data_IF_967666105562
#
_entry.id   IF_967666105562
#
_cell.length_a   1.000
_cell.length_b   1.000
_cell.length_c   1.000
_cell.angle_alpha   90.00
_cell.angle_beta   90.00
_cell.angle_gamma   90.00
#
_symmetry.space_group_name_H-M   'P 1'
#
loop_
_entity.id
_entity.type
_entity.pdbx_description
1 polymer ?
#
# COMPACT_ATOMS: atom_id res chain seq x y z
N UNK A 1 -5.06 63.68 35.67
CA UNK A 1 -6.13 62.49 35.64
C UNK A 1 -6.84 61.31 35.31
N UNK A 2 -7.08 60.19 35.85
CA UNK A 2 -7.44 59.05 34.93
C UNK A 2 -5.88 58.44 33.93
N UNK A 3 -5.66 57.30 34.69
CA UNK A 3 -6.22 56.02 34.46
C UNK A 3 -6.26 55.31 33.11
N UNK A 4 -5.73 54.02 33.16
CA UNK A 4 -4.59 53.19 33.65
C UNK A 4 -5.88 52.00 32.84
N UNK A 5 -5.23 51.60 32.06
CA UNK A 5 -5.85 50.10 31.22
C UNK A 5 -4.42 49.04 30.89
N UNK A 6 -4.17 48.29 31.85
CA UNK A 6 -3.26 47.62 31.65
C UNK A 6 -3.42 45.95 31.23
N UNK A 7 -3.87 46.08 29.68
CA UNK A 7 -3.88 45.26 28.68
C UNK A 7 -3.06 43.67 28.69
N UNK A 8 -2.58 43.42 29.84
CA UNK A 8 -2.17 42.07 29.97
C UNK A 8 -2.68 41.25 29.00
N UNK A 9 -2.80 41.30 28.22
CA UNK A 9 -3.28 40.05 26.76
C UNK A 9 -2.16 39.26 27.21
N UNK A 10 -2.55 38.20 27.95
CA UNK A 10 -1.77 36.47 28.02
C UNK A 10 -1.34 36.21 26.37
N UNK A 11 -0.37 36.43 25.75
CA UNK A 11 0.44 35.49 24.53
C UNK A 11 -0.03 34.13 24.99
N UNK A 12 -1.81 34.00 24.75
CA UNK A 12 -1.47 32.22 25.13
C UNK A 12 -0.89 31.81 23.60
N UNK A 13 0.42 31.25 24.00
CA UNK A 13 1.15 30.55 22.72
C UNK A 13 0.12 29.54 22.68
N UNK A 14 -0.13 29.89 21.35
CA UNK A 14 -0.99 29.23 20.40
C UNK A 14 -0.27 28.26 19.41
N UNK A 15 0.05 27.45 20.86
CA UNK A 15 1.34 26.11 20.43
C UNK A 15 0.15 25.23 18.91
N UNK A 16 1.15 25.27 17.55
CA UNK A 16 0.43 24.95 16.80
C UNK A 16 0.92 23.30 17.21
N UNK A 17 -0.51 22.21 16.52
CA UNK A 17 0.47 20.43 16.60
C UNK A 17 1.30 20.55 15.81
N UNK A 18 2.48 19.45 16.33
CA UNK A 18 3.61 19.54 15.96
C UNK A 18 3.72 17.61 15.26
N UNK A 19 4.32 18.18 14.00
CA UNK A 19 4.53 17.01 13.20
C UNK A 19 5.63 15.97 14.23
N UNK A 20 5.28 15.08 14.81
CA UNK A 20 6.13 13.99 15.72
C UNK A 20 7.05 13.35 14.47
N UNK A 21 6.61 12.32 13.62
CA UNK A 21 6.98 11.47 12.98
C UNK A 21 6.13 11.30 11.69
N UNK A 22 6.91 10.55 10.70
CA UNK A 22 6.07 10.38 9.01
C UNK A 22 6.31 9.02 8.91
N UNK A 23 5.37 8.33 8.12
CA UNK A 23 5.44 7.37 7.81
C UNK A 23 4.70 6.80 6.42
N UNK A 24 5.41 6.33 5.41
CA UNK A 24 4.97 6.40 4.04
C UNK A 24 5.19 5.21 3.38
N UNK A 25 4.00 4.60 2.75
CA UNK A 25 3.63 3.86 2.20
C UNK A 25 3.81 3.75 0.85
N UNK A 26 3.97 3.24 -0.14
CA UNK A 26 3.62 3.41 -1.44
C UNK A 26 3.73 2.24 -2.75
N UNK A 27 2.43 1.99 -3.11
CA UNK A 27 3.19 1.35 -4.58
C UNK A 27 4.28 1.95 -5.44
N UNK A 28 5.07 1.16 -5.76
CA UNK A 28 6.24 1.06 -7.14
C UNK A 28 5.34 2.13 -8.23
N UNK A 29 6.19 2.59 -8.41
CA UNK A 29 5.59 3.82 -9.87
C UNK A 29 5.30 2.45 -10.88
N UNK A 30 4.71 3.25 -12.29
CA UNK A 30 4.47 2.19 -13.54
C UNK A 30 5.69 1.36 -13.68
N UNK A 31 5.18 -0.10 -14.31
CA UNK A 31 6.08 -0.83 -14.54
C UNK A 31 6.05 -1.90 -15.72
N UNK A 32 6.74 -2.87 -16.21
CA UNK A 32 6.78 -3.86 -17.02
C UNK A 32 5.19 -4.80 -16.48
N UNK A 33 4.83 -5.63 -17.18
CA UNK A 33 3.89 -6.65 -16.67
C UNK A 33 4.97 -7.78 -15.58
N UNK A 34 4.14 -8.39 -14.90
CA UNK A 34 4.69 -8.77 -14.10
C UNK A 34 5.38 -10.94 -15.02
N UNK A 35 4.45 -10.57 -16.07
CA UNK A 35 4.22 -11.91 -16.78
C UNK A 35 2.99 -11.10 -17.67
N UNK A 36 3.26 -11.94 -18.58
CA UNK A 36 2.08 -12.17 -20.15
C UNK A 36 1.51 -13.15 -20.35
N UNK A 37 0.61 -13.23 -21.10
CA UNK A 37 -0.07 -13.85 -21.83
C UNK A 37 1.00 -14.52 -23.41
N UNK A 38 0.59 -15.59 -23.85
CA UNK A 38 1.57 -16.44 -24.88
C UNK A 38 1.58 -15.71 -26.41
N UNK A 39 0.67 -14.79 -26.39
CA UNK A 39 0.54 -14.57 -27.76
C UNK A 39 0.51 -12.63 -27.72
N UNK A 40 1.21 -12.23 -26.44
CA UNK A 40 1.16 -10.60 -26.32
C UNK A 40 2.56 -10.35 -27.79
N UNK A 41 2.00 -9.19 -28.14
CA UNK A 41 3.43 -8.87 -28.79
C UNK A 41 4.90 -8.00 -27.85
N UNK A 42 4.62 -7.54 -26.66
CA UNK A 42 5.30 -7.16 -25.50
C UNK A 42 5.50 -8.41 -25.41
N UNK A 43 7.20 -9.22 -25.27
CA UNK A 43 7.50 -10.20 -24.47
C UNK A 43 8.95 -9.19 -23.40
N UNK A 44 9.01 -10.24 -22.48
CA UNK A 44 10.02 -9.95 -21.39
C UNK A 44 11.29 -8.94 -21.84
N UNK A 45 12.30 -9.05 -22.73
CA UNK A 45 13.04 -8.89 -23.21
C UNK A 45 13.14 -6.84 -23.44
N UNK A 46 12.62 -6.03 -22.92
CA UNK A 46 12.42 -4.85 -23.18
C UNK A 46 12.63 -4.26 -21.90
N UNK A 47 13.20 -4.57 -20.61
CA UNK A 47 13.38 -3.68 -19.16
C UNK A 47 14.68 -3.99 -18.63
N UNK A 48 15.60 -3.33 -17.69
CA UNK A 48 16.24 -2.87 -17.29
C UNK A 48 16.56 -2.36 -15.42
N UNK A 49 17.07 -3.09 -14.65
CA UNK A 49 18.80 -2.79 -13.77
C UNK A 49 18.47 -1.70 -12.36
N UNK A 50 19.10 -2.09 -10.94
CA UNK A 50 19.61 -1.77 -9.53
C UNK A 50 20.78 -1.91 -9.25
N UNK A 51 21.73 -1.73 -8.00
CA UNK A 51 21.04 -0.51 -6.19
C UNK A 51 22.59 -0.60 -5.85
N UNK A 52 22.08 0.36 -4.28
CA UNK A 52 22.64 -0.16 -2.98
C UNK A 52 23.33 1.32 -1.77
N UNK A 53 23.02 1.46 -0.66
CA UNK A 53 23.60 2.27 0.63
C UNK A 53 23.09 3.21 1.40
N UNK A 54 23.25 3.40 2.56
CA UNK A 54 22.43 4.09 3.62
C UNK A 54 22.77 5.68 4.26
N UNK A 55 21.74 6.17 5.19
CA UNK A 55 21.47 7.50 5.37
C UNK A 55 20.91 7.56 6.85
N UNK A 56 20.44 8.86 7.25
CA UNK A 56 19.72 9.26 8.18
C UNK A 56 18.08 9.01 7.87
N UNK A 57 17.54 9.06 6.96
CA UNK A 57 15.83 8.42 7.00
C UNK A 57 16.62 6.92 6.81
N UNK A 58 15.23 6.46 7.08
CA UNK A 58 15.17 4.47 6.55
C UNK A 58 13.91 4.30 5.42
N UNK A 59 14.33 3.78 4.53
CA UNK A 59 13.73 3.40 3.53
C UNK A 59 13.65 1.43 3.52
N UNK A 60 12.66 0.84 3.63
CA UNK A 60 12.46 -0.45 2.95
C UNK A 60 11.78 -0.77 2.02
N UNK A 61 11.75 -2.29 1.22
CA UNK A 61 11.29 -2.71 -0.10
C UNK A 61 11.53 -3.86 0.02
N UNK A 62 10.58 -4.53 -0.71
CA UNK A 62 10.65 -5.80 -1.48
C UNK A 62 11.68 -5.98 -2.57
N UNK A 63 11.83 -7.38 -2.40
CA UNK A 63 13.20 -7.46 -3.25
C UNK A 63 13.26 -7.75 -4.62
N UNK A 64 12.88 -6.86 -5.48
CA UNK A 64 12.60 -6.90 -6.70
C UNK A 64 12.83 -5.56 -7.11
N UNK A 65 13.15 -5.45 -8.23
CA UNK A 65 14.45 -4.56 -9.33
C UNK A 65 12.76 -3.04 -9.55
N UNK A 66 11.61 -2.84 -9.37
CA UNK A 66 10.77 -2.60 -9.39
C UNK A 66 10.43 -1.44 -8.25
N UNK A 67 10.62 -2.11 -7.16
CA UNK A 67 10.36 -1.44 -5.73
C UNK A 67 11.29 -0.50 -5.70
N UNK A 68 12.52 -1.15 -5.38
CA UNK A 68 13.73 -0.44 -5.44
C UNK A 68 14.00 0.59 -6.51
N UNK A 69 13.71 0.04 -7.50
CA UNK A 69 13.98 1.75 -8.83
C UNK A 69 12.80 2.80 -8.19
N UNK A 70 11.82 2.29 -7.70
CA UNK A 70 10.77 3.25 -7.59
C UNK A 70 10.99 4.31 -6.14
N UNK A 71 11.91 3.14 -5.42
CA UNK A 71 12.28 4.04 -4.24
C UNK A 71 13.30 4.75 -4.65
N UNK A 72 14.55 4.68 -5.07
CA UNK A 72 15.63 5.38 -5.67
C UNK A 72 14.94 6.83 -6.05
N UNK A 73 14.11 6.54 -7.37
CA UNK A 73 13.00 7.65 -8.15
C UNK A 73 12.77 8.75 -6.74
N UNK A 74 11.73 8.20 -5.92
CA UNK A 74 11.27 9.07 -5.00
C UNK A 74 12.16 9.93 -4.21
N UNK A 75 12.98 8.97 -3.59
CA UNK A 75 14.92 9.94 -2.68
C UNK A 75 15.22 10.70 -3.95
N UNK A 76 15.54 10.48 -4.97
CA UNK A 76 15.84 11.43 -5.68
C UNK A 76 15.26 12.27 -6.08
N UNK A 77 13.69 12.53 -6.39
CA UNK A 77 13.19 13.99 -5.89
C UNK A 77 13.20 14.27 -4.63
N UNK A 78 12.98 14.01 -3.61
CA UNK A 78 13.18 13.84 -2.08
C UNK A 78 14.62 15.04 -1.52
N UNK A 79 15.67 14.54 -2.31
CA UNK A 79 16.69 15.00 -1.80
C UNK A 79 17.35 15.99 -3.22
N UNK A 80 16.38 16.18 -4.06
CA UNK A 80 17.47 16.59 -5.45
C UNK A 80 17.62 18.00 -4.97
N UNK A 81 16.93 18.87 -4.08
CA UNK A 81 17.86 20.13 -3.09
C UNK A 81 18.72 19.95 -2.33
N UNK A 82 19.17 19.18 -2.23
CA UNK A 82 19.99 18.46 -0.70
C UNK A 82 21.06 18.95 -0.81
N UNK A 83 22.07 19.19 -0.16
CA UNK A 83 23.30 19.96 -0.21
C UNK A 83 24.01 19.38 1.40
N UNK A 84 25.18 18.68 1.15
CA UNK A 84 26.43 18.06 2.12
C UNK A 84 25.69 16.69 2.90
N UNK A 85 24.58 16.23 1.72
CA UNK A 85 24.05 14.73 1.82
C UNK A 85 25.08 13.82 1.12
N UNK A 86 25.90 14.07 0.53
CA UNK A 86 26.99 13.44 -0.14
C UNK A 86 28.01 13.16 0.32
N UNK A 87 29.42 12.61 0.08
CA UNK A 87 30.86 12.32 -0.38
C UNK A 87 31.28 14.05 -1.22
N UNK A 88 32.01 15.01 -0.47
CA UNK A 88 32.75 15.74 -0.81
C UNK A 88 34.23 15.89 -1.59
N UNK A 89 33.84 14.17 -2.36
CA UNK A 89 34.86 13.65 -2.92
C UNK A 89 34.98 14.16 -4.96
N UNK A 90 35.89 14.72 -5.37
CA UNK A 90 35.89 14.73 -6.93
C UNK A 90 34.93 13.51 -7.80
N UNK A 91 34.50 13.65 -8.44
CA UNK A 91 33.51 13.19 -9.76
C UNK A 91 32.22 12.94 -8.89
N UNK A 92 32.23 12.84 -7.30
CA UNK A 92 30.89 11.92 -7.13
C UNK A 92 29.36 12.99 -7.80
N UNK A 93 28.68 12.04 -7.71
CA UNK A 93 27.01 13.15 -8.57
C UNK A 93 26.28 14.08 -6.88
N UNK A 94 26.73 15.17 -7.47
CA UNK A 94 26.06 15.82 -6.53
C UNK A 94 24.48 16.09 -6.27
N UNK A 95 23.88 15.42 -7.35
CA UNK A 95 22.38 15.53 -7.52
C UNK A 95 21.95 13.62 -6.92
N UNK A 96 22.78 13.31 -6.39
CA UNK A 96 22.29 11.68 -5.67
C UNK A 96 22.89 11.60 -4.34
N UNK A 97 22.24 10.72 -3.68
CA UNK A 97 22.94 10.44 -2.58
C UNK A 97 22.44 8.44 -2.09
N UNK A 98 23.12 8.05 -2.19
CA UNK A 98 22.68 7.16 -1.86
C UNK A 98 22.36 6.87 -0.55
N UNK A 99 20.82 5.80 -0.75
CA UNK A 99 20.02 6.00 0.28
C UNK A 99 19.44 4.56 0.40
N UNK A 100 19.67 4.07 1.64
CA UNK A 100 19.50 2.48 2.28
C UNK A 100 18.35 2.08 1.43
N UNK A 101 18.22 0.15 1.05
CA UNK A 101 16.60 -0.34 1.26
C UNK A 101 17.09 -1.56 2.25
N UNK A 102 16.15 -1.45 2.75
CA UNK A 102 16.38 -2.91 3.76
C UNK A 102 15.35 -4.22 2.87
N UNK A 103 15.60 -5.31 2.87
CA UNK A 103 15.02 -5.87 1.99
C UNK A 103 13.91 -7.07 3.31
N UNK A 104 12.71 -7.34 3.06
CA UNK A 104 12.45 -8.06 3.71
C UNK A 104 11.44 -8.95 3.00
N UNK A 105 11.41 -10.27 2.53
CA UNK A 105 9.83 -10.81 2.36
C UNK A 105 10.33 -12.53 3.37
N UNK A 106 8.85 -12.64 4.54
CA UNK A 106 8.47 -13.85 5.08
C UNK A 106 7.70 -14.77 4.16
N UNK A 107 8.09 -15.96 3.77
CA UNK A 107 7.25 -16.85 3.36
C UNK A 107 5.91 -17.37 4.39
N UNK A 108 5.03 -17.55 4.78
CA UNK A 108 4.44 -17.90 5.83
C UNK A 108 2.75 -18.68 5.10
N UNK A 109 2.94 -20.05 5.61
CA UNK A 109 2.29 -21.20 5.59
C UNK A 109 0.93 -20.89 5.96
N UNK A 110 0.43 -20.31 7.16
CA UNK A 110 -0.56 -20.40 7.45
C UNK A 110 -1.63 -18.90 6.87
N UNK A 111 -0.68 -18.47 5.99
CA UNK A 111 -1.75 -17.42 5.36
C UNK A 111 -1.91 -18.26 4.17
N UNK A 112 -0.87 -19.11 3.10
CA UNK A 112 -1.54 -19.82 1.89
C UNK A 112 -2.65 -20.89 2.49
N UNK A 113 -2.74 -21.45 3.87
CA UNK A 113 -3.89 -21.99 4.14
C UNK A 113 -5.27 -21.15 4.29
N UNK A 114 -4.84 -20.28 5.20
CA UNK A 114 -5.92 -19.36 4.89
C UNK A 114 -6.56 -18.74 3.69
N UNK A 115 -5.80 -18.24 2.94
CA UNK A 115 -6.23 -18.09 1.15
C UNK A 115 -6.81 -19.45 0.86
N UNK A 116 -6.34 -20.67 0.95
CA UNK A 116 -7.06 -21.82 0.77
C UNK A 116 -8.50 -22.24 1.21
N UNK A 117 -8.58 -21.93 2.36
CA UNK A 117 -9.74 -21.94 3.19
C UNK A 117 -10.89 -20.69 2.70
N UNK A 118 -10.55 -19.82 1.68
CA UNK A 118 -11.40 -18.74 1.45
C UNK A 118 -12.00 -19.58 -0.30
N UNK A 119 -10.91 -19.84 -0.85
CA UNK A 119 -11.42 -20.36 -2.00
C UNK A 119 -11.92 -21.52 -2.38
N UNK A 120 -11.52 -22.40 -0.66
CA UNK A 120 -12.41 -23.36 -0.94
C UNK A 120 -13.84 -23.50 -0.70
N UNK A 121 -14.58 -22.21 -0.12
CA UNK A 121 -16.05 -21.46 -0.15
C UNK A 121 -16.55 -21.92 -0.82
N UNK A 122 -17.47 -23.09 -0.57
CA UNK A 122 -18.64 -23.00 -0.96
C UNK A 122 -19.73 -22.05 -2.04
N UNK A 123 -19.80 -20.97 -1.63
CA UNK A 123 -20.40 -19.52 -2.38
C UNK A 123 -19.58 -19.17 -3.35
N UNK A 124 -18.30 -19.07 -3.28
CA UNK A 124 -16.72 -18.65 -4.08
C UNK A 124 -16.92 -20.03 -5.34
N UNK A 125 -16.22 -20.79 -5.00
CA UNK A 125 -16.78 -21.71 -5.88
C UNK A 125 -17.98 -21.82 -6.63
N UNK A 126 -18.99 -21.44 -6.24
CA UNK A 126 -20.60 -20.92 -6.68
C UNK A 126 -20.66 -20.43 -8.10
N UNK A 127 -19.77 -19.16 -7.56
CA UNK A 127 -19.32 -17.44 -7.90
C UNK A 127 -18.57 -17.73 -9.01
N UNK A 128 -17.52 -18.74 -9.19
CA UNK A 128 -16.48 -18.83 -10.21
C UNK A 128 -16.85 -19.75 -10.61
N UNK A 129 -17.85 -20.85 -10.56
CA UNK A 129 -18.43 -21.28 -11.71
C UNK A 129 -19.39 -21.02 -12.69
N UNK A 130 -20.29 -20.21 -12.39
CA UNK A 130 -20.53 -18.64 -13.00
C UNK A 130 -20.15 -18.09 -14.17
N UNK A 131 -18.67 -18.11 -13.82
CA UNK A 131 -17.84 -17.13 -14.27
C UNK A 131 -17.17 -17.71 -15.56
N UNK A 132 -17.41 -19.18 -15.84
CA UNK A 132 -16.20 -19.87 -16.63
C UNK A 132 -17.07 -20.15 -17.61
N UNK A 133 -17.89 -19.17 -18.34
CA UNK A 133 -17.99 -19.12 -19.86
C UNK A 133 -17.00 -18.26 -20.29
N UNK A 134 -16.80 -16.90 -19.66
CA UNK A 134 -15.81 -16.25 -19.81
C UNK A 134 -14.52 -16.22 -19.93
N UNK A 135 -14.39 -17.31 -18.40
CA UNK A 135 -12.88 -17.76 -18.44
C UNK A 135 -12.36 -18.34 -19.53
N UNK A 136 -13.71 -19.49 -20.32
CA UNK A 136 -13.12 -20.29 -21.68
C UNK A 136 -13.11 -19.47 -22.85
N UNK A 137 -14.09 -18.02 -23.08
CA UNK A 137 -13.47 -17.11 -23.64
C UNK A 137 -12.36 -16.73 -23.77
N UNK A 138 -11.88 -16.03 -22.68
CA UNK A 138 -10.68 -15.61 -22.52
C UNK A 138 -9.15 -16.06 -23.04
N UNK A 139 -9.52 -17.51 -22.55
CA UNK A 139 -8.32 -18.62 -22.67
C UNK A 139 -8.38 -19.04 -24.56
N UNK A 140 -9.38 -19.28 -25.32
CA UNK A 140 -9.59 -19.14 -26.55
C UNK A 140 -8.82 -18.28 -27.35
N UNK A 141 -9.25 -17.02 -26.61
CA UNK A 141 -8.46 -15.63 -27.43
C UNK A 141 -7.06 -15.32 -27.17
N UNK A 142 -6.41 -15.11 -25.77
CA UNK A 142 -5.63 -15.28 -25.43
C UNK A 142 -4.57 -16.23 -25.72
N UNK A 143 -4.71 -17.31 -25.59
CA UNK A 143 -4.08 -18.66 -26.03
C UNK A 143 -3.62 -19.24 -24.74
N UNK A 144 -4.00 -18.58 -23.67
CA UNK A 144 -3.22 -19.21 -22.10
C UNK A 144 -4.40 -20.06 -21.29
N UNK A 145 -4.02 -20.54 -20.55
CA UNK A 145 -5.44 -21.57 -19.84
C UNK A 145 -5.46 -20.72 -18.46
N UNK A 146 -7.03 -20.67 -18.45
CA UNK A 146 -6.91 -19.35 -17.54
C UNK A 146 -8.29 -20.51 -16.86
N UNK A 147 -7.74 -21.08 -15.78
CA UNK A 147 -8.38 -22.23 -14.98
C UNK A 147 -9.35 -21.15 -13.76
N UNK A 148 -8.46 -20.04 -13.31
CA UNK A 148 -8.79 -19.53 -11.46
C UNK A 148 -8.71 -17.91 -11.80
N UNK A 149 -9.19 -17.25 -10.05
CA UNK A 149 -8.78 -16.10 -10.08
C UNK A 149 -7.64 -15.51 -10.77
N UNK A 150 -6.03 -16.08 -11.00
CA UNK A 150 -4.63 -16.00 -10.50
C UNK A 150 -4.58 -15.52 -12.40
N UNK A 151 -4.75 -16.72 -12.70
CA UNK A 151 -5.01 -16.37 -14.19
C UNK A 151 -5.34 -15.40 -15.09
N UNK A 152 -6.46 -15.19 -14.17
CA UNK A 152 -7.78 -14.08 -15.13
C UNK A 152 -7.02 -13.13 -14.19
N UNK A 153 -6.19 -12.72 -13.48
CA UNK A 153 -5.53 -11.65 -12.49
C UNK A 153 -4.38 -11.09 -13.79
N UNK A 154 -3.54 -12.14 -13.92
CA UNK A 154 -2.51 -11.80 -14.61
C UNK A 154 -2.74 -11.41 -16.15
N UNK A 155 -4.00 -11.89 -16.78
CA UNK A 155 -4.36 -11.24 -17.80
C UNK A 155 -4.57 -9.61 -17.77
N UNK A 156 -5.42 -9.80 -16.51
CA UNK A 156 -6.62 -8.23 -16.33
C UNK A 156 -5.10 -7.22 -16.12
N UNK A 157 -3.92 -7.68 -15.75
CA UNK A 157 -3.17 -6.48 -15.12
C UNK A 157 -2.36 -6.32 -16.58
N UNK A 158 -2.33 -7.20 -17.72
CA UNK A 158 -1.75 -6.83 -19.00
C UNK A 158 -2.76 -6.21 -20.09
N UNK A 159 -4.10 -5.93 -19.55
CA UNK A 159 -4.59 -5.18 -20.63
C UNK A 159 -4.96 -3.78 -19.80
N UNK A 160 -4.58 -3.45 -18.25
CA UNK A 160 -4.33 -2.27 -17.75
C UNK A 160 -3.32 -1.69 -18.24
N UNK A 161 -1.82 -2.31 -18.29
CA UNK A 161 -0.80 -1.80 -18.82
C UNK A 161 -1.06 -1.48 -20.08
N UNK A 162 -1.54 -2.15 -20.84
CA UNK A 162 -1.41 -1.77 -22.39
C UNK A 162 -2.20 -0.44 -22.64
N UNK A 163 -3.78 -0.50 -22.16
CA UNK A 163 -4.36 0.56 -22.06
C UNK A 163 -3.96 2.23 -21.32
N UNK A 164 -3.18 2.40 -20.12
CA UNK A 164 -2.38 3.22 -20.06
C UNK A 164 -1.40 3.72 -20.79
N UNK A 165 -0.93 2.71 -21.29
CA UNK A 165 0.45 2.77 -22.51
C UNK A 165 -0.29 3.23 -24.04
N UNK A 166 -1.54 3.96 -24.01
CA UNK A 166 -1.97 4.07 -25.49
C UNK A 166 -1.84 2.61 -26.44
N UNK A 167 -1.70 1.53 -26.06
CA UNK A 167 -1.49 0.37 -27.01
C UNK A 167 -3.02 0.19 -27.86
N UNK A 168 -2.51 -0.54 -29.02
CA UNK A 168 -3.84 -0.78 -29.72
C UNK A 168 -4.31 -2.50 -29.35
N UNK A 169 -4.85 -2.61 -27.97
CA UNK A 169 -5.42 -3.62 -28.13
C UNK A 169 -6.14 -4.54 -28.71
N UNK A 170 -5.97 -5.81 -28.77
CA UNK A 170 -7.30 -6.53 -29.66
C UNK A 170 -8.38 -6.27 -29.84
N UNK A 171 -9.29 -6.31 -31.12
CA UNK A 171 -10.10 -5.96 -31.42
C UNK A 171 -11.52 -6.85 -30.81
N UNK A 172 -11.23 -7.88 -30.44
CA UNK A 172 -11.78 -8.82 -29.01
C UNK A 172 -11.88 -8.00 -27.68
N UNK A 173 -11.17 -7.45 -27.36
CA UNK A 173 -10.80 -6.64 -26.30
C UNK A 173 -11.81 -5.64 -25.93
N UNK A 174 -13.01 -5.95 -25.85
CA UNK A 174 -13.85 -4.79 -25.65
C UNK A 174 -14.22 -3.97 -24.32
N UNK A 175 -14.84 -2.45 -23.82
CA UNK A 175 -14.99 -2.72 -22.52
C UNK A 175 -15.93 -3.54 -21.47
N UNK A 176 -17.34 -3.86 -22.50
CA UNK A 176 -17.73 -4.91 -21.66
C UNK A 176 -17.03 -6.14 -21.12
N UNK A 177 -16.17 -6.82 -21.86
CA UNK A 177 -15.12 -7.76 -21.40
C UNK A 177 -13.98 -7.25 -20.21
N UNK A 178 -13.65 -6.34 -20.31
CA UNK A 178 -12.79 -5.13 -19.98
C UNK A 178 -13.13 -5.57 -18.19
N UNK A 179 -14.40 -4.46 -18.21
CA UNK A 179 -15.54 -4.27 -16.75
C UNK A 179 -15.67 -5.64 -16.07
N UNK A 180 -16.24 -7.01 -17.09
CA UNK A 180 -16.43 -7.93 -16.19
C UNK A 180 -15.31 -8.38 -15.91
N UNK A 181 -14.30 -8.58 -16.28
CA UNK A 181 -12.62 -8.78 -15.66
C UNK A 181 -12.71 -8.48 -14.61
N UNK A 182 -12.45 -6.82 -14.96
CA UNK A 182 -11.95 -6.07 -13.56
C UNK A 182 -12.57 -6.54 -12.20
N UNK A 183 -14.64 -6.55 -12.39
CA UNK A 183 -15.06 -6.78 -11.55
C UNK A 183 -15.20 -8.24 -10.83
N UNK A 184 -15.04 -9.42 -11.41
CA UNK A 184 -14.64 -10.33 -10.95
C UNK A 184 -13.09 -10.55 -10.31
N UNK A 185 -11.84 -9.75 -10.71
CA UNK A 185 -10.49 -10.01 -9.97
C UNK A 185 -11.11 -9.03 -9.16
N UNK A 186 -11.08 -7.88 -9.15
CA UNK A 186 -11.81 -6.78 -7.75
C UNK A 186 -12.30 -7.83 -6.59
N UNK A 187 -13.35 -8.30 -6.87
CA UNK A 187 -14.55 -9.05 -6.17
C UNK A 187 -13.75 -10.38 -5.52
N UNK A 188 -13.12 -11.14 -6.23
CA UNK A 188 -12.06 -12.09 -5.82
C UNK A 188 -11.11 -12.07 -5.03
N UNK A 189 -10.26 -11.00 -5.30
CA UNK A 189 -8.74 -10.69 -4.62
C UNK A 189 -9.21 -10.17 -3.43
N UNK A 190 -9.94 -9.07 -3.38
CA UNK A 190 -10.15 -8.24 -2.20
C UNK A 190 -11.14 -9.53 -0.78
N UNK A 191 -11.84 -10.36 -1.68
CA UNK A 191 -11.89 -11.66 -0.66
C UNK A 191 -11.00 -12.65 -0.39
N UNK A 192 -9.97 -13.30 -1.47
CA UNK A 192 -9.04 -13.46 -1.13
C UNK A 192 -8.50 -13.76 -0.30
N UNK A 193 -8.08 -12.32 0.06
CA UNK A 193 -7.23 -11.85 1.16
C UNK A 193 -7.86 -11.00 2.29
N UNK A 194 -9.04 -11.43 2.56
CA UNK A 194 -9.46 -11.49 4.06
C UNK A 194 -11.29 -10.88 4.26
N UNK A 195 -10.88 -9.66 3.24
CA UNK A 195 -12.32 -8.82 3.32
C UNK A 195 -13.78 -10.21 3.28
N UNK A 196 -14.76 -9.58 3.93
CA UNK A 196 -16.06 -10.09 3.75
C UNK A 196 -16.81 -10.29 2.22
N UNK A 197 -16.42 -11.38 1.86
CA UNK A 197 -17.80 -11.75 0.80
C UNK A 197 -18.70 -13.30 0.15
N UNK A 198 -19.02 -13.18 -0.41
CA UNK A 198 -19.23 -14.84 -0.59
C UNK A 198 -20.68 -14.92 0.39
N UNK A 199 -21.05 -14.45 1.87
CA UNK A 199 -21.88 -14.72 2.77
C UNK A 199 -20.48 -15.40 3.95
N UNK A 200 -19.51 -15.36 3.95
CA UNK A 200 -18.45 -15.17 5.07
C UNK A 200 -18.11 -14.22 5.55
N UNK A 201 -18.26 -13.91 6.49
CA UNK A 201 -17.64 -12.42 6.89
C UNK A 201 -15.99 -12.35 6.91
N UNK A 202 -15.54 -10.90 7.50
CA UNK A 202 -14.23 -10.76 7.38
C UNK A 202 -13.25 -11.82 7.77
N UNK A 203 -11.96 -12.35 7.17
CA UNK A 203 -11.32 -13.34 7.69
C UNK A 203 -9.67 -12.66 8.87
N UNK A 204 -10.44 -12.30 9.81
CA UNK A 204 -9.26 -11.31 10.96
C UNK A 204 -8.37 -11.80 11.11
N UNK A 205 -8.15 -13.18 10.81
CA UNK A 205 -6.02 -13.65 11.08
C UNK A 205 -5.65 -13.67 9.48
N UNK A 206 -6.29 -13.71 8.70
CA UNK A 206 -5.37 -13.27 6.91
C UNK A 206 -5.14 -11.99 7.22
N UNK A 207 -6.52 -11.26 7.45
CA UNK A 207 -6.06 -9.54 7.23
C UNK A 207 -4.80 -9.63 8.68
N UNK A 208 -4.41 -9.82 9.51
CA UNK A 208 -2.93 -9.90 10.34
C UNK A 208 -2.09 -10.32 9.99
N UNK A 209 -2.34 -11.46 9.66
CA UNK A 209 -0.75 -12.20 8.54
C UNK A 209 -0.64 -11.52 7.28
N UNK A 210 -1.40 -10.73 6.96
CA UNK A 210 -0.88 -9.74 5.35
C UNK A 210 -0.88 -8.38 5.64
N UNK A 211 -1.16 -7.60 6.46
CA UNK A 211 -0.60 -6.50 6.86
C UNK A 211 -0.46 -6.11 8.00
N UNK A 212 -0.58 -6.67 9.24
CA UNK A 212 -0.57 -6.69 10.64
C UNK A 212 1.11 -6.61 10.76
N UNK A 213 1.61 -7.35 10.51
CA UNK A 213 2.96 -6.89 10.35
C UNK A 213 3.57 -5.29 10.08
N UNK A 214 3.50 -4.65 9.17
CA UNK A 214 3.61 -3.35 8.42
C UNK A 214 2.95 -2.85 9.55
N UNK A 215 1.73 -2.69 10.10
CA UNK A 215 1.21 -1.62 11.17
C UNK A 215 1.01 -2.10 12.89
N UNK A 216 2.20 -2.99 13.04
CA UNK A 216 3.02 -3.69 14.63
C UNK A 216 4.04 -2.51 14.40
N UNK A 217 4.88 -2.47 13.30
CA UNK A 217 6.30 -1.98 13.04
C UNK A 217 5.48 -0.60 12.64
N UNK A 218 4.85 0.52 12.01
CA UNK A 218 4.50 1.69 12.18
C UNK A 218 3.95 1.45 13.80
N UNK A 219 3.16 1.60 14.17
CA UNK A 219 3.36 1.22 16.04
C UNK A 219 4.18 1.19 16.23
N UNK A 220 5.38 0.45 16.40
CA UNK A 220 6.54 0.50 17.25
C UNK A 220 7.11 1.66 16.90
N UNK A 221 7.32 2.23 15.94
CA UNK A 221 7.96 3.49 15.24
C UNK A 221 7.76 4.62 15.96
N UNK A 222 6.51 4.74 16.17
CA UNK A 222 5.42 5.86 16.59
C UNK A 222 5.46 5.86 18.50
N UNK A 223 6.17 4.98 19.05
CA UNK A 223 6.14 5.00 20.55
C UNK A 223 7.59 4.96 20.61
N UNK A 224 8.30 4.51 19.77
CA UNK A 224 10.09 4.61 19.96
C UNK A 224 10.65 4.89 18.67
N UNK A 225 10.35 6.54 18.85
CA UNK A 225 10.26 7.58 17.52
C UNK A 225 12.53 7.27 17.23
N UNK A 226 12.93 7.13 18.07
CA UNK A 226 14.12 6.62 17.75
C UNK A 226 15.24 8.17 17.42
N UNK A 227 15.04 9.08 17.35
CA UNK A 227 15.51 10.23 15.86
C UNK A 227 15.10 9.87 14.43
N UNK A 228 14.62 8.96 14.03
CA UNK A 228 14.12 8.71 12.80
C UNK A 228 12.87 9.57 12.55
N UNK A 229 13.07 10.58 11.79
CA UNK A 229 12.22 11.40 11.96
C UNK A 229 11.12 10.86 10.76
N UNK A 230 11.18 9.74 9.53
CA UNK A 230 10.63 9.35 7.98
C UNK A 230 10.99 8.43 8.22
N UNK A 231 10.02 7.61 7.91
CA UNK A 231 10.29 5.87 7.28
C UNK A 231 9.16 6.04 6.30
N UNK A 232 9.89 5.61 5.16
CA UNK A 232 9.46 5.08 3.52
C UNK A 232 9.50 3.50 3.26
N UNK A 233 8.43 3.23 2.88
CA UNK A 233 8.46 1.39 2.43
C UNK A 233 7.81 1.81 0.79
N UNK A 234 8.56 0.90 0.25
CA UNK A 234 8.10 1.09 -1.17
C UNK A 234 7.92 -0.77 -1.60
N UNK A 235 6.68 -0.91 -2.14
CA UNK A 235 5.82 -1.76 -2.01
C UNK A 235 5.26 -2.16 -3.00
N UNK A 236 3.52 -2.93 -2.99
CA UNK A 236 2.62 -3.33 -4.08
C UNK A 236 1.70 -2.62 -3.71
N UNK A 237 0.10 -3.14 -4.85
CA UNK A 237 -0.93 -2.84 -4.22
C UNK A 237 -1.56 -3.47 -3.61
N UNK A 238 -0.97 -5.11 -3.41
CA UNK A 238 -1.30 -6.07 -2.41
C UNK A 238 -1.14 -5.44 -1.16
N UNK A 239 0.45 -4.72 -1.14
CA UNK A 239 0.66 -4.50 0.51
C UNK A 239 -0.33 -3.26 0.89
N UNK A 240 0.24 -1.97 -0.05
CA UNK A 240 -1.02 -0.97 0.19
C UNK A 240 -2.39 -1.13 0.61
N UNK A 241 -2.92 -2.52 -0.27
CA UNK A 241 -4.70 -3.17 0.25
C UNK A 241 -5.14 -3.53 1.80
N UNK A 242 -3.66 -4.22 2.06
CA UNK A 242 -3.04 -4.98 2.98
C UNK A 242 -3.25 -4.73 4.79
N UNK A 243 -2.70 -3.16 3.77
CA UNK A 243 -2.35 -2.36 5.31
C UNK A 243 -3.85 -1.37 5.60
N UNK A 244 -4.21 -0.88 4.03
CA UNK A 244 -5.31 -0.54 4.45
C UNK A 244 -6.77 -1.39 4.80
N UNK A 245 -6.98 -2.51 4.74
CA UNK A 245 -7.68 -3.27 5.78
C UNK A 245 -7.27 -3.64 6.98
N UNK A 246 -6.08 -3.57 7.36
CA UNK A 246 -5.53 -3.76 8.75
C UNK A 246 -6.07 -2.28 9.48
N UNK A 247 -6.39 -0.99 8.83
CA UNK A 247 -6.94 0.13 9.65
C UNK A 247 -8.70 -0.11 9.39
N UNK A 248 -9.10 -0.69 8.29
CA UNK A 248 -10.41 -0.55 8.52
C UNK A 248 -10.70 -0.02 7.17
N UNK A 249 -9.87 0.44 6.43
CA UNK A 249 -10.17 2.06 5.79
C UNK A 249 -9.98 1.77 4.37
N UNK A 250 -10.20 0.62 3.83
CA UNK A 250 -9.86 0.10 2.21
C UNK A 250 -11.38 1.11 1.35
N UNK A 251 -12.33 0.09 2.28
CA UNK A 251 -13.24 0.66 1.56
C UNK A 251 -13.54 2.07 1.85
N UNK A 252 -13.54 2.96 2.26
CA UNK A 252 -13.41 3.91 2.67
C UNK A 252 -12.58 4.89 1.98
N UNK A 253 -11.47 4.69 1.29
CA UNK A 253 -10.45 5.51 0.44
C UNK A 253 -10.73 4.78 -0.90
N UNK A 254 -10.94 3.67 -1.40
CA UNK A 254 -10.92 2.91 -2.81
C UNK A 254 -11.74 1.79 -2.89
N UNK A 255 -12.68 1.66 -1.89
CA UNK A 255 -13.93 0.59 -2.26
C UNK A 255 -13.54 -1.01 -2.08
N UNK A 256 -13.80 -1.69 -3.42
CA UNK A 256 -13.06 -2.79 -3.51
C UNK A 256 -11.56 -2.69 -4.98
N UNK A 257 -11.25 -1.78 -5.41
CA UNK A 257 -10.60 -1.83 -6.37
C UNK A 257 -9.26 -2.18 -5.45
N UNK A 258 -8.28 -1.95 -6.77
CA UNK A 258 -6.91 -2.47 -6.39
C UNK A 258 -5.77 -0.90 -6.22
N UNK A 259 -5.19 -0.58 -5.84
CA UNK A 259 -4.61 0.65 -5.53
C UNK A 259 -3.77 1.07 -6.89
N UNK A 260 -3.69 2.45 -7.74
CA UNK A 260 -3.07 3.02 -8.77
C UNK A 260 -1.37 2.82 -8.49
N UNK A 261 -0.83 3.10 -9.69
CA UNK A 261 0.80 3.05 -9.96
C UNK A 261 1.14 4.48 -9.05
N UNK A 262 2.25 4.13 -7.86
CA UNK A 262 2.40 5.30 -6.85
C UNK A 262 1.49 5.55 -6.24
N UNK A 263 0.38 4.81 -5.78
CA UNK A 263 -0.12 5.21 -4.75
C UNK A 263 -0.20 5.15 -3.62
N UNK A 264 0.29 6.28 -2.68
CA UNK A 264 0.55 6.26 -1.16
C UNK A 264 -0.11 7.08 -0.06
N UNK A 265 0.18 6.06 0.63
CA UNK A 265 -0.75 6.20 2.21
C UNK A 265 0.43 7.06 2.91
N UNK A 266 -0.09 7.69 3.32
CA UNK A 266 0.94 8.57 4.51
C UNK A 266 0.30 8.92 6.16
N UNK A 267 0.91 8.22 7.04
CA UNK A 267 0.64 7.99 8.08
C UNK A 267 1.84 9.01 9.21
N UNK A 268 0.70 9.66 9.98
CA UNK A 268 1.61 10.80 10.35
C UNK A 268 1.37 10.79 11.98
N UNK A 269 1.81 10.70 13.03
CA UNK A 269 1.99 11.44 14.43
C UNK A 269 2.14 12.84 14.74
N UNK A 270 1.23 13.33 14.98
CA UNK A 270 1.53 14.90 15.76
C UNK A 270 0.72 14.51 17.06
N UNK A 271 2.00 16.03 17.60
CA UNK A 271 1.24 16.13 19.39
C UNK A 271 0.68 17.45 19.14
N UNK A 272 -0.54 17.39 19.62
CA UNK A 272 -1.43 18.13 20.19
C UNK A 272 -0.98 19.44 20.92
N UNK A 273 -1.65 20.86 21.07
CA UNK A 273 -1.83 22.15 22.12
C UNK A 273 -1.51 21.39 23.16
N UNK A 274 -2.26 20.37 23.82
CA UNK A 274 -2.44 20.19 24.99
C UNK A 274 -1.83 18.72 25.50
N UNK A 275 -0.76 18.53 24.41
CA UNK A 275 0.16 17.56 25.00
C UNK A 275 -0.50 16.19 24.50
N UNK A 276 -1.40 16.05 23.86
CA UNK A 276 -2.09 14.35 23.80
C UNK A 276 -1.85 14.39 22.17
N UNK A 277 -1.68 13.25 22.10
CA UNK A 277 -1.05 12.30 20.69
C UNK A 277 -2.36 12.07 19.52
N UNK A 278 -2.25 11.86 18.24
CA UNK A 278 -2.81 11.89 17.04
C UNK A 278 -2.42 11.52 16.36
N UNK A 279 -3.32 10.66 15.39
CA UNK A 279 -2.62 10.29 13.82
C UNK A 279 -3.48 10.75 13.12
N UNK A 280 -2.86 11.14 11.76
CA UNK A 280 -3.85 11.62 10.47
C UNK A 280 -3.05 10.33 9.71
N UNK A 281 -4.05 9.80 8.78
CA UNK A 281 -3.93 9.32 7.18
C UNK A 281 -4.26 10.29 6.49
N UNK A 282 -3.41 10.15 5.43
CA UNK A 282 -3.48 10.67 4.07
C UNK A 282 -3.25 9.62 3.26
N UNK A 283 -4.31 9.97 1.67
CA UNK A 283 -3.97 9.03 0.66
C UNK A 283 -3.81 10.09 -0.34
N UNK A 284 -2.67 9.60 -1.69
CA UNK A 284 -2.82 9.90 -2.85
C UNK A 284 -3.43 8.43 -3.96
N UNK A 285 -4.19 8.91 -4.62
CA UNK A 285 -3.93 7.48 -5.54
C UNK A 285 -3.14 7.28 -6.55
N UNK A 286 -2.31 8.74 -7.48
CA UNK A 286 -1.21 7.92 -8.08
C UNK A 286 -0.29 9.27 -8.09
N UNK A 287 1.11 9.24 -9.02
CA UNK A 287 2.10 10.12 -8.52
C UNK A 287 1.45 11.83 -9.43
N UNK A 288 -0.19 11.77 -9.87
CA UNK A 288 -0.32 12.67 -10.07
C UNK A 288 -1.63 13.46 -9.45
N UNK A 289 -1.60 13.28 -8.09
CA UNK A 289 -2.79 13.29 -7.69
C UNK A 289 -2.44 13.83 -6.36
N UNK A 290 -3.20 15.03 -5.81
CA UNK A 290 -2.63 15.42 -4.73
C UNK A 290 -3.39 15.00 -3.42
N UNK A 291 -2.68 14.72 -2.07
CA UNK A 291 -2.91 14.06 -0.96
C UNK A 291 -4.49 14.58 -0.24
N UNK A 292 -5.33 13.26 0.22
CA UNK A 292 -6.67 13.99 0.56
C UNK A 292 -6.31 13.44 2.16
N UNK A 293 -6.89 13.67 3.23
CA UNK A 293 -7.52 13.65 4.24
C UNK A 293 -8.71 12.57 4.60
N UNK A 294 -7.81 11.52 5.35
CA UNK A 294 -8.99 10.19 5.26
C UNK A 294 -8.94 10.05 6.66
N UNK A 295 -8.19 10.57 7.64
CA UNK A 295 -8.11 10.04 9.12
C UNK A 295 -9.69 9.70 9.55
N UNK A 296 -10.60 9.89 8.59
CA UNK A 296 -12.31 9.90 9.15
C UNK A 296 -12.94 8.19 8.69
N UNK A 297 -11.68 7.41 7.97
CA UNK A 297 -12.11 6.19 7.37
C UNK A 297 -11.29 5.17 8.11
N UNK A 298 -10.63 5.47 9.31
CA UNK A 298 -10.07 4.77 10.35
C UNK A 298 -11.17 4.23 10.98
N UNK A 299 -11.18 2.55 11.35
CA UNK A 299 -12.58 1.79 11.47
C UNK A 299 -12.19 2.01 12.95
N UNK A 300 -13.46 2.62 13.85
CA UNK A 300 -13.10 2.28 14.95
C UNK A 300 -12.47 3.67 15.90
N UNK A 301 -12.21 4.73 15.44
CA UNK A 301 -10.54 5.76 15.55
C UNK A 301 -11.74 7.19 16.16
N UNK A 302 -13.08 7.10 16.08
CA UNK A 302 -13.73 8.04 17.05
C UNK A 302 -13.37 9.66 16.75
N UNK A 303 -12.83 10.16 15.48
CA UNK A 303 -12.70 11.28 14.99
C UNK A 303 -12.87 11.46 14.11
N UNK A 304 -13.37 12.93 13.03
CA UNK A 304 -13.74 12.74 12.10
C UNK A 304 -11.72 13.38 11.31
N UNK A 305 -11.54 14.01 11.73
CA UNK A 305 -9.88 14.82 10.98
C UNK A 305 -8.60 14.41 11.70
N UNK A 306 -9.32 14.09 13.39
CA UNK A 306 -7.91 13.38 14.01
C UNK A 306 -8.29 12.13 14.86
N UNK A 307 -7.59 11.22 14.18
CA UNK A 307 -7.54 9.79 14.69
C UNK A 307 -7.13 9.25 16.36
N UNK A 308 -7.15 9.85 17.73
CA UNK A 308 -6.84 9.54 18.77
C UNK A 308 -5.65 8.57 18.77
N UNK A 309 -4.06 8.46 19.39
CA UNK A 309 -3.73 7.51 19.54
C UNK A 309 -3.49 6.56 20.25
N UNK A 310 -4.19 6.76 21.42
CA UNK A 310 -4.64 5.44 22.09
C UNK A 310 -5.57 4.82 22.10
N UNK A 311 -7.11 5.27 20.97
CA UNK A 311 -7.80 4.53 20.42
C UNK A 311 -6.96 3.79 18.96
N UNK A 312 -6.04 4.37 17.95
CA UNK A 312 -5.42 4.54 17.25
C UNK A 312 -4.75 2.46 17.75
N UNK A 313 -4.37 2.78 19.14
CA UNK A 313 -3.33 1.59 19.37
C UNK A 313 -4.43 0.62 19.71
N UNK A 314 -5.66 0.92 20.44
CA UNK A 314 -6.85 -0.06 20.60
C UNK A 314 -7.76 -0.50 19.62
N UNK A 315 -7.74 -0.22 18.54
CA UNK A 315 -8.96 -0.81 17.79
C UNK A 315 -7.92 -1.29 16.45
N UNK A 316 -6.26 -1.52 16.60
CA UNK A 316 -5.13 -1.80 16.06
C UNK A 316 -4.70 -3.50 16.37
N UNK A 317 -5.54 -3.56 18.16
CA UNK A 317 -4.89 -5.17 18.56
C UNK A 317 -5.65 -6.17 18.06
N UNK A 318 -6.59 -6.16 17.22
CA UNK A 318 -7.44 -6.94 16.58
C UNK A 318 -6.40 -7.52 15.14
N UNK A 319 -5.50 -7.12 14.86
CA UNK A 319 -4.62 -7.61 13.59
C UNK A 319 -3.44 -6.98 13.98
N UNK A 320 -2.61 -7.17 15.25
CA UNK A 320 -1.35 -7.34 15.42
C UNK A 320 -0.98 -8.99 15.37
N UNK A 321 0.00 -9.54 14.85
CA UNK A 321 0.64 -10.49 14.53
C UNK A 321 1.13 -10.60 16.14
N UNK A 322 1.90 -9.85 16.99
CA UNK A 322 2.61 -9.74 17.61
C UNK A 322 4.21 -10.56 17.60
N UNK A 323 4.25 -11.48 17.28
CA UNK A 323 5.41 -12.66 16.71
C UNK A 323 4.90 -13.48 16.05
N UNK A 324 5.46 -12.88 14.50
CA UNK A 324 4.97 -12.98 13.10
C UNK A 324 5.77 -14.65 12.74
N UNK A 325 7.03 -15.30 13.15
CA UNK A 325 7.24 -16.86 12.86
C UNK A 325 6.20 -17.29 13.59
N UNK A 326 5.87 -17.63 14.54
CA UNK A 326 5.10 -18.08 15.76
C UNK A 326 3.57 -17.55 14.78
N UNK A 327 3.04 -16.74 14.33
CA UNK A 327 1.77 -16.55 13.74
C UNK A 327 1.75 -17.50 12.34
N UNK A 328 2.79 -17.41 11.78
CA UNK A 328 2.87 -18.00 10.39
C UNK A 328 3.08 -19.60 10.46
N UNK A 329 3.64 -20.27 11.96
CA UNK A 329 3.91 -21.79 12.03
C UNK A 329 3.19 -22.08 12.21
N UNK A 330 1.69 -22.21 12.62
CA UNK A 330 0.78 -22.57 13.09
C UNK A 330 -0.10 -23.49 12.14
N UNK A 331 0.54 -24.63 12.64
CA UNK A 331 -0.36 -25.87 11.97
C UNK A 331 -1.31 -26.49 13.43
#
# INVERSE_FOLDING_TARGET
MFKLAFLLSFIVATSADTLQHLQILYRHGDRAPEGTYKNDPYQESAWPVAWGELTDIRVQSTDIDRTLMSAYSNLVGLYSTSNGTYPSIANWPTKFSPIPILNVDPTCLRMDELEAEQVAHGKFIQYMAAQLPLLLEISEKSGDKITDVVGLKNFYDAIIIERIHNMTLPAWITDSIYNQVKTIVETCEDYIFGSAGFGKSENSELIKLKGGLLLQTMINNMDNNGGVKLYMYSAHDTTVSAFLRTLEAKEGIIGSISPDFAATVSVELWLAADNTKYVKLWYSDNANTDFRDVTQTIGNCGGENKCAYNAFKERSQKYLPGDIEKACDKL
#
